data_IF_517327113996
#
_entry.id   IF_517327113996
#
_cell.length_a   1.000
_cell.length_b   1.000
_cell.length_c   1.000
_cell.angle_alpha   90.00
_cell.angle_beta   90.00
_cell.angle_gamma   90.00
#
_symmetry.space_group_name_H-M   'P 1'
#
loop_
_entity.id
_entity.type
_entity.pdbx_description
1 polymer ?
#
# COMPACT_ATOMS: atom_id res chain seq x y z
N UNK A 1 96.01 -1.56 -17.66
CA UNK A 1 95.58 -1.54 -16.13
C UNK A 1 95.37 -0.15 -15.75
N UNK A 2 93.99 -0.11 -15.28
CA UNK A 2 93.45 1.17 -14.94
C UNK A 2 92.74 0.93 -13.38
N UNK A 3 93.94 0.86 -12.52
CA UNK A 3 93.94 0.91 -10.68
C UNK A 3 93.45 1.97 -10.51
N UNK A 4 91.90 2.09 -9.93
CA UNK A 4 90.99 3.00 -9.23
C UNK A 4 91.81 2.95 -8.02
N UNK A 5 91.49 4.09 -7.55
CA UNK A 5 92.39 3.24 -6.09
C UNK A 5 91.36 3.67 -5.16
N UNK A 6 91.26 2.33 -3.99
CA UNK A 6 90.17 2.36 -3.36
C UNK A 6 89.69 3.49 -2.53
N UNK A 7 90.52 4.43 -1.71
CA UNK A 7 90.12 5.43 -1.18
C UNK A 7 89.14 6.28 -1.71
N UNK A 8 89.24 6.32 -3.14
CA UNK A 8 87.95 7.68 -3.57
C UNK A 8 86.71 6.50 -4.08
N UNK A 9 86.57 4.82 -3.80
CA UNK A 9 85.03 4.26 -3.62
C UNK A 9 84.90 4.22 -2.37
N UNK A 10 85.47 4.37 -0.90
CA UNK A 10 85.01 4.20 0.26
C UNK A 10 85.02 5.94 0.73
N UNK A 11 85.63 6.69 0.09
CA UNK A 11 85.03 8.29 0.50
C UNK A 11 83.99 8.27 -0.40
N UNK A 12 83.57 7.88 -1.65
CA UNK A 12 81.96 8.15 -2.17
C UNK A 12 81.11 6.83 -1.36
N UNK A 13 81.25 6.09 -0.69
CA UNK A 13 79.85 5.60 0.20
C UNK A 13 79.74 5.76 0.94
N UNK A 14 80.63 6.79 1.85
CA UNK A 14 80.56 7.32 3.19
C UNK A 14 80.15 8.40 2.66
N UNK A 15 79.98 9.64 1.34
CA UNK A 15 79.77 10.64 1.55
C UNK A 15 77.85 10.19 0.94
N UNK A 16 77.73 9.02 0.67
CA UNK A 16 76.50 8.77 0.17
C UNK A 16 75.80 7.72 1.66
N UNK A 17 76.64 7.62 2.59
CA UNK A 17 75.84 7.49 4.18
C UNK A 17 75.36 8.59 4.64
N UNK A 18 76.21 9.72 4.21
CA UNK A 18 76.00 10.87 5.13
C UNK A 18 74.68 11.74 4.59
N UNK A 19 74.57 11.44 3.14
CA UNK A 19 73.60 12.04 2.47
C UNK A 19 72.02 11.16 3.01
N UNK A 20 72.72 10.16 3.07
CA UNK A 20 71.11 9.08 3.55
C UNK A 20 70.90 9.51 5.04
N UNK A 21 72.23 9.75 5.84
CA UNK A 21 71.35 9.93 7.40
C UNK A 21 71.04 11.07 7.14
N UNK A 22 71.32 12.10 6.15
CA UNK A 22 70.96 13.97 6.59
C UNK A 22 69.42 13.83 5.73
N UNK A 23 69.08 12.85 4.94
CA UNK A 23 67.61 12.74 4.51
C UNK A 23 66.69 12.50 5.49
N UNK A 24 67.36 11.10 6.05
CA UNK A 24 66.24 10.46 7.26
C UNK A 24 66.27 11.33 8.47
N UNK A 25 67.08 12.66 8.76
CA UNK A 25 67.01 13.46 9.81
C UNK A 25 66.15 14.53 9.30
N UNK A 26 66.14 14.85 8.12
CA UNK A 26 65.47 15.94 7.66
C UNK A 26 64.09 15.56 7.58
N UNK A 27 63.66 13.71 7.18
CA UNK A 27 62.31 13.18 7.01
C UNK A 27 61.87 13.11 8.62
N UNK A 28 62.88 12.83 9.47
CA UNK A 28 61.93 12.62 11.22
C UNK A 28 61.88 14.18 11.91
N UNK A 29 62.43 15.42 11.10
CA UNK A 29 62.14 16.94 11.33
C UNK A 29 60.58 16.83 11.00
N UNK A 30 60.43 16.17 9.85
CA UNK A 30 59.26 15.91 9.21
C UNK A 30 58.24 15.33 9.98
N UNK A 31 58.41 14.20 11.06
CA UNK A 31 57.80 13.59 11.55
C UNK A 31 57.48 14.13 12.78
N UNK A 32 58.21 14.75 13.76
CA UNK A 32 58.39 15.60 14.86
C UNK A 32 57.94 16.62 14.68
N UNK A 33 56.75 16.98 14.03
CA UNK A 33 55.74 18.07 14.49
C UNK A 33 54.86 17.28 15.66
N UNK A 34 55.39 17.70 17.15
CA UNK A 34 54.28 17.69 18.24
C UNK A 34 53.16 18.49 17.94
N UNK A 35 52.49 17.84 17.32
CA UNK A 35 51.31 19.22 17.42
C UNK A 35 50.39 18.72 18.48
N UNK A 36 50.96 19.84 19.48
CA UNK A 36 49.49 19.46 20.76
C UNK A 36 48.05 19.97 20.28
N UNK A 37 47.78 19.01 19.94
CA UNK A 37 46.09 19.23 19.71
C UNK A 37 45.46 19.73 20.93
N UNK A 38 44.83 21.39 20.21
CA UNK A 38 44.83 21.92 21.44
C UNK A 38 43.62 20.73 22.07
N UNK A 39 43.18 21.57 23.61
CA UNK A 39 42.03 20.50 24.44
C UNK A 39 40.83 20.77 23.77
N UNK A 40 40.84 22.21 23.16
CA UNK A 40 39.60 22.22 22.25
C UNK A 40 39.22 21.66 21.19
N UNK A 41 40.10 21.08 20.40
CA UNK A 41 40.05 20.21 19.45
C UNK A 41 39.76 19.22 19.56
N UNK A 42 40.61 18.57 20.73
CA UNK A 42 40.49 17.01 21.26
C UNK A 42 38.58 16.77 21.75
N UNK A 43 38.48 17.92 21.93
CA UNK A 43 36.58 18.02 22.17
C UNK A 43 36.06 17.96 21.21
N UNK A 44 35.71 19.42 20.67
CA UNK A 44 35.50 19.56 19.71
C UNK A 44 34.83 18.28 18.33
N UNK A 45 36.09 17.99 18.26
CA UNK A 45 36.35 16.66 17.34
C UNK A 45 35.07 15.47 17.81
N UNK A 46 35.32 14.76 18.57
CA UNK A 46 34.47 13.61 19.19
C UNK A 46 32.37 14.22 18.83
N UNK A 47 32.66 15.38 19.54
CA UNK A 47 31.29 15.95 19.71
C UNK A 47 30.79 15.73 17.94
N UNK A 48 31.75 16.11 16.88
CA UNK A 48 31.27 16.96 15.84
C UNK A 48 31.10 15.41 14.79
N UNK A 49 31.80 14.70 15.33
CA UNK A 49 31.71 13.43 14.59
C UNK A 49 30.17 12.59 15.22
N UNK A 50 29.88 13.25 16.84
CA UNK A 50 28.59 12.36 16.73
C UNK A 50 27.84 12.69 16.70
N UNK A 51 27.79 14.41 16.02
CA UNK A 51 26.51 14.82 15.56
C UNK A 51 26.73 14.61 14.17
N UNK A 52 27.31 14.19 13.48
CA UNK A 52 27.26 13.82 11.98
C UNK A 52 26.81 12.26 11.94
N UNK A 53 27.23 11.39 12.86
CA UNK A 53 26.83 9.92 13.07
C UNK A 53 25.28 9.87 13.45
N UNK A 54 24.86 11.11 14.30
CA UNK A 54 23.57 11.27 14.74
C UNK A 54 22.72 11.43 13.69
N UNK A 55 22.96 12.57 12.77
CA UNK A 55 22.82 12.73 11.42
C UNK A 55 21.98 11.44 10.83
N UNK A 56 23.02 10.69 10.16
CA UNK A 56 23.54 9.73 9.57
C UNK A 56 22.15 8.87 10.23
N UNK A 57 22.27 8.19 11.44
CA UNK A 57 21.66 7.47 11.76
C UNK A 57 20.19 7.57 11.55
N UNK A 58 19.62 9.44 11.83
CA UNK A 58 18.43 9.91 11.45
C UNK A 58 18.34 9.73 10.14
N UNK A 59 18.48 10.08 9.20
CA UNK A 59 18.13 9.65 7.68
C UNK A 59 17.86 8.20 7.69
N UNK A 60 19.06 7.45 8.09
CA UNK A 60 18.58 5.78 8.13
C UNK A 60 17.23 5.33 8.60
N UNK A 61 17.09 6.30 10.14
CA UNK A 61 15.68 5.81 10.47
C UNK A 61 14.42 6.37 9.26
N UNK A 62 14.43 7.50 9.06
CA UNK A 62 13.63 8.17 8.30
C UNK A 62 13.43 7.64 7.01
N UNK A 63 14.36 7.39 6.25
CA UNK A 63 14.16 6.07 5.07
C UNK A 63 13.62 5.02 5.45
N UNK A 64 13.85 4.19 6.27
CA UNK A 64 13.56 3.06 6.81
C UNK A 64 11.79 3.42 7.32
N UNK A 65 11.87 4.71 8.00
CA UNK A 65 10.21 4.62 8.69
C UNK A 65 9.28 5.12 7.02
N UNK A 66 9.66 5.56 5.75
CA UNK A 66 9.34 5.79 4.58
C UNK A 66 9.00 4.65 4.17
N UNK A 67 10.16 4.33 3.62
CA UNK A 67 9.74 2.76 3.07
C UNK A 67 8.85 1.73 4.07
N UNK A 68 8.68 2.20 4.82
CA UNK A 68 7.79 1.11 5.55
C UNK A 68 6.45 1.48 5.13
N UNK A 69 6.15 2.91 5.36
CA UNK A 69 4.85 3.80 5.06
C UNK A 69 4.11 3.69 3.67
N UNK A 70 5.36 3.37 2.62
CA UNK A 70 4.90 3.02 1.03
C UNK A 70 5.07 2.08 1.17
N UNK A 71 5.32 0.62 1.68
CA UNK A 71 4.93 -0.69 1.67
C UNK A 71 3.83 -1.27 2.19
N UNK A 72 3.34 -0.13 3.24
CA UNK A 72 1.77 -0.11 3.94
C UNK A 72 0.89 0.75 2.90
N UNK A 73 1.05 1.37 2.56
CA UNK A 73 0.30 2.26 1.49
C UNK A 73 -0.55 1.04 0.27
N UNK A 74 0.77 0.47 -0.47
CA UNK A 74 0.94 -0.26 -1.72
C UNK A 74 0.32 -1.49 -1.13
N UNK A 75 0.50 -2.39 0.32
CA UNK A 75 -0.38 -3.24 0.16
C UNK A 75 -1.62 -3.21 0.79
N UNK A 76 -2.12 -1.75 1.28
CA UNK A 76 -2.91 -1.22 1.50
C UNK A 76 -4.46 -1.21 0.32
N UNK A 77 -3.47 -1.18 -0.47
CA UNK A 77 -4.52 -0.81 -1.86
C UNK A 77 -4.54 -2.26 -2.39
N UNK A 78 -3.53 -3.05 -2.17
CA UNK A 78 -3.81 -4.53 -3.16
C UNK A 78 -4.96 -5.43 -2.51
N UNK A 79 -4.90 -5.22 -0.75
CA UNK A 79 -6.11 -5.74 0.21
C UNK A 79 -7.71 -4.64 0.06
N UNK A 80 -7.58 -3.51 -0.02
CA UNK A 80 -8.90 -2.68 -0.65
C UNK A 80 -9.34 -3.62 -1.67
N UNK A 81 -8.76 -3.58 -2.77
CA UNK A 81 -8.96 -4.23 -4.14
C UNK A 81 -9.56 -5.72 -3.99
N UNK A 82 -9.02 -6.56 -3.52
CA UNK A 82 -9.45 -8.09 -2.80
C UNK A 82 -10.91 -7.54 -2.14
N UNK A 83 -10.77 -6.93 -1.29
CA UNK A 83 -12.12 -7.32 -0.59
C UNK A 83 -12.88 -6.36 -1.30
N UNK A 84 -13.14 -5.71 -2.12
CA UNK A 84 -14.39 -4.80 -2.95
C UNK A 84 -14.27 -5.80 -3.84
N UNK A 85 -13.50 -7.10 -4.38
CA UNK A 85 -13.86 -8.00 -5.00
C UNK A 85 -14.52 -9.30 -4.71
N UNK A 86 -14.99 -9.73 -3.54
CA UNK A 86 -15.72 -10.49 -2.15
C UNK A 86 -16.73 -10.02 -2.17
N UNK A 87 -16.41 -8.42 -2.07
CA UNK A 87 -17.98 -7.86 -1.72
C UNK A 87 -18.65 -7.92 -2.78
N UNK A 88 -18.22 -7.61 -3.80
CA UNK A 88 -19.11 -7.91 -5.39
C UNK A 88 -19.28 -9.17 -5.53
N UNK A 89 -18.91 -10.16 -5.15
CA UNK A 89 -19.05 -11.57 -5.02
C UNK A 89 -20.34 -11.97 -4.48
N UNK A 90 -20.20 -11.62 -2.91
CA UNK A 90 -21.50 -11.34 -2.31
C UNK A 90 -22.76 -11.15 -2.54
N UNK A 91 -22.34 -10.08 -3.22
CA UNK A 91 -24.11 -9.57 -3.60
C UNK A 91 -24.65 -10.01 -4.54
N UNK A 92 -23.77 -10.69 -5.59
CA UNK A 92 -24.61 -11.53 -6.82
C UNK A 92 -24.64 -12.94 -6.13
N UNK A 93 -24.45 -13.32 -4.80
CA UNK A 93 -25.50 -14.57 -4.17
C UNK A 93 -26.35 -14.55 -3.37
N UNK A 94 -26.82 -13.55 -3.10
CA UNK A 94 -27.63 -12.92 -2.03
C UNK A 94 -28.94 -12.65 -3.26
N UNK A 95 -29.06 -12.56 -4.44
CA UNK A 95 -30.03 -12.33 -5.42
C UNK A 95 -30.94 -13.79 -5.21
N UNK A 96 -30.72 -14.55 -4.77
CA UNK A 96 -31.08 -16.40 -5.23
C UNK A 96 -31.48 -16.82 -4.13
N UNK A 97 -32.26 -16.58 -3.05
CA UNK A 97 -33.27 -17.11 -2.36
C UNK A 97 -34.51 -16.44 -1.24
N UNK A 98 -35.44 -16.54 -1.69
CA UNK A 98 -36.81 -16.05 -1.15
C UNK A 98 -38.23 -15.48 -2.19
N UNK A 99 -38.90 -16.67 -2.48
CA UNK A 99 -40.02 -16.62 -3.02
C UNK A 99 -40.97 -16.35 -1.99
N UNK A 100 -41.91 -15.57 -2.08
CA UNK A 100 -43.40 -14.50 -1.64
C UNK A 100 -44.10 -15.33 -1.06
N UNK A 101 -44.85 -14.65 -0.05
CA UNK A 101 -46.56 -14.97 0.14
C UNK A 101 -46.89 -13.82 1.06
N UNK A 102 -47.61 -13.07 0.67
CA UNK A 102 -48.22 -11.58 1.19
C UNK A 102 -48.95 -12.01 1.98
N UNK A 103 -48.79 -10.57 2.53
CA UNK A 103 -50.41 -9.79 3.58
C UNK A 103 -51.39 -10.33 4.55
N UNK A 104 -51.85 -9.83 5.23
CA UNK A 104 -51.43 -8.58 6.07
C UNK A 104 -52.21 -7.52 6.97
N UNK A 105 -51.56 -6.56 7.45
CA UNK A 105 -52.78 -5.58 8.26
C UNK A 105 -52.42 -5.72 9.84
N UNK A 106 -52.47 -4.44 10.40
CA UNK A 106 -52.53 -3.69 11.41
C UNK A 106 -51.12 -3.54 12.30
N UNK A 107 -51.13 -2.11 12.93
CA UNK A 107 -52.03 -0.99 12.85
C UNK A 107 -51.62 -0.57 14.45
N UNK A 108 -51.57 1.19 14.87
CA UNK A 108 -51.56 1.51 16.21
C UNK A 108 -49.74 2.26 16.25
N UNK A 109 -49.46 3.50 16.44
CA UNK A 109 -49.66 4.64 17.37
C UNK A 109 -48.62 4.17 18.17
N UNK A 110 -48.04 5.36 18.20
CA UNK A 110 -47.83 6.99 18.32
C UNK A 110 -47.48 7.25 20.41
N UNK A 111 -46.94 7.53 20.72
CA UNK A 111 -46.55 8.60 21.90
C UNK A 111 -45.37 9.23 21.61
N UNK A 112 -45.00 9.80 21.63
CA UNK A 112 -44.01 11.49 22.06
C UNK A 112 -44.00 11.32 23.76
N UNK A 113 -42.73 11.47 24.53
CA UNK A 113 -42.62 11.62 25.65
C UNK A 113 -41.01 12.53 26.12
N UNK A 114 -41.46 13.72 25.79
CA UNK A 114 -39.73 14.80 26.83
C UNK A 114 -40.18 14.56 28.06
N UNK A 115 -38.72 14.56 29.12
CA UNK A 115 -38.71 14.95 30.16
C UNK A 115 -37.22 15.18 31.01
N UNK A 116 -37.16 16.66 30.75
CA UNK A 116 -36.11 17.39 31.05
C UNK A 116 -35.78 16.42 32.81
N UNK A 117 -34.95 16.96 33.34
CA UNK A 117 -34.11 16.63 35.02
C UNK A 117 -32.57 16.41 35.29
N UNK A 118 -32.41 17.60 35.68
CA UNK A 118 -31.66 18.52 36.49
C UNK A 118 -30.65 17.34 37.49
N UNK A 119 -29.59 17.24 36.77
CA UNK A 119 -28.13 17.62 38.59
C UNK A 119 -27.73 16.64 39.20
N UNK A 120 -26.52 16.06 39.57
CA UNK A 120 -25.55 16.25 39.94
C UNK A 120 -23.86 16.13 39.92
N UNK A 121 -23.04 16.87 40.82
CA UNK A 121 -21.93 16.74 40.94
C UNK A 121 -21.00 15.95 41.36
N UNK A 122 -20.26 15.06 41.57
CA UNK A 122 -18.94 14.49 42.32
C UNK A 122 -18.15 13.30 41.71
N UNK A 123 -17.01 12.38 41.57
CA UNK A 123 -15.47 13.34 42.24
C UNK A 123 -14.52 12.80 41.31
N UNK A 124 -13.66 13.77 41.20
CA UNK A 124 -12.22 12.79 40.42
C UNK A 124 -12.08 11.92 41.52
N UNK A 125 -11.16 10.88 41.01
CA UNK A 125 -9.48 10.20 40.71
C UNK A 125 -9.09 8.99 39.98
N UNK A 126 -7.99 9.31 39.38
CA UNK A 126 -7.49 8.64 38.73
C UNK A 126 -6.94 7.09 40.06
N UNK A 127 -6.81 5.77 39.35
CA UNK A 127 -5.80 5.27 38.07
C UNK A 127 -4.31 4.59 39.30
N UNK A 128 -4.84 3.49 39.72
CA UNK A 128 -3.73 2.62 40.15
C UNK A 128 -4.21 0.80 39.74
N UNK A 129 -2.65 0.69 39.38
CA UNK A 129 -2.79 -0.85 38.99
C UNK A 129 -3.01 -1.96 39.46
N UNK A 130 -3.34 -3.42 39.22
CA UNK A 130 -3.44 -4.34 39.40
C UNK A 130 -3.64 -5.70 38.70
N UNK A 131 -2.95 -5.96 37.44
CA UNK A 131 -2.84 -7.25 37.49
C UNK A 131 -3.51 -8.02 38.38
N UNK A 132 -3.96 -9.37 37.07
CA UNK A 132 -4.93 -9.84 37.57
C UNK A 132 -6.26 -10.98 37.22
N UNK A 133 -6.11 -11.74 36.22
CA UNK A 133 -6.73 -13.03 36.45
C UNK A 133 -7.79 -12.93 35.07
N UNK A 134 -8.33 -13.88 34.74
CA UNK A 134 -9.35 -14.35 33.63
C UNK A 134 -10.85 -13.73 34.29
N UNK A 135 -11.62 -13.32 33.06
CA UNK A 135 -12.96 -13.72 33.29
C UNK A 135 -13.50 -13.78 31.93
N UNK A 136 -13.97 -15.22 31.89
CA UNK A 136 -14.49 -15.90 30.44
C UNK A 136 -15.60 -15.41 30.47
N UNK A 137 -16.21 -13.93 30.52
CA UNK A 137 -17.95 -13.75 30.38
C UNK A 137 -18.20 -14.55 29.10
N UNK A 138 -18.45 -15.78 29.13
CA UNK A 138 -19.62 -16.91 28.44
C UNK A 138 -21.20 -15.66 28.93
N UNK A 139 -21.26 -15.35 27.30
CA UNK A 139 -22.74 -15.48 27.33
C UNK A 139 -23.00 -15.57 25.93
N UNK A 140 -23.89 -16.70 25.47
CA UNK A 140 -24.75 -17.37 24.60
C UNK A 140 -23.90 -17.43 23.06
N UNK A 141 -23.68 -18.76 23.48
CA UNK A 141 -23.04 -19.60 22.25
C UNK A 141 -24.53 -20.10 21.58
N UNK A 142 -24.65 -20.02 20.51
CA UNK A 142 -25.09 -20.68 19.05
C UNK A 142 -24.02 -21.62 19.13
N UNK A 143 -24.52 -22.71 18.91
CA UNK A 143 -23.71 -23.52 18.32
C UNK A 143 -22.93 -24.21 17.03
N UNK A 144 -22.02 -22.75 16.68
CA UNK A 144 -21.54 -23.07 15.60
C UNK A 144 -20.46 -24.50 15.58
N UNK A 145 -20.72 -25.02 14.16
CA UNK A 145 -20.02 -26.48 14.54
C UNK A 145 -18.64 -26.38 14.82
N UNK A 146 -17.94 -27.51 15.35
CA UNK A 146 -16.83 -27.44 15.24
C UNK A 146 -16.11 -26.77 14.05
N UNK A 147 -16.01 -27.32 12.68
CA UNK A 147 -16.13 -27.61 11.54
C UNK A 147 -16.35 -25.61 10.90
N UNK A 148 -17.18 -24.75 11.78
CA UNK A 148 -16.98 -23.32 11.29
C UNK A 148 -15.83 -22.55 12.12
N UNK A 149 -15.65 -23.38 13.32
CA UNK A 149 -14.72 -22.92 14.33
C UNK A 149 -13.04 -23.18 13.64
N UNK A 150 -13.39 -24.01 13.28
CA UNK A 150 -11.94 -24.69 12.43
C UNK A 150 -11.68 -23.93 10.79
N UNK A 151 -12.94 -23.53 10.37
CA UNK A 151 -12.62 -22.58 9.02
C UNK A 151 -12.14 -21.12 9.30
N UNK A 152 -12.86 -20.58 10.50
CA UNK A 152 -12.76 -19.02 10.78
C UNK A 152 -11.32 -18.95 10.95
N UNK A 153 -10.95 -19.73 11.87
CA UNK A 153 -9.15 -20.12 12.34
C UNK A 153 -8.60 -20.20 11.29
N UNK A 154 -8.87 -20.90 10.22
CA UNK A 154 -7.87 -21.08 8.77
C UNK A 154 -7.88 -19.80 8.07
N UNK A 155 -9.11 -19.19 7.80
CA UNK A 155 -9.84 -18.04 7.00
C UNK A 155 -8.44 -16.54 7.78
N UNK A 156 -8.76 -16.32 8.94
CA UNK A 156 -7.38 -15.48 9.60
C UNK A 156 -6.61 -15.96 9.38
N UNK A 157 -5.71 -17.07 10.14
CA UNK A 157 -4.29 -17.07 9.56
C UNK A 157 -3.90 -16.78 8.09
N UNK A 158 -4.84 -17.86 7.21
CA UNK A 158 -4.48 -17.03 5.27
C UNK A 158 -4.78 -15.78 5.21
N UNK A 159 -5.41 -15.04 5.37
CA UNK A 159 -5.63 -13.69 5.90
C UNK A 159 -4.10 -13.13 6.08
N UNK A 160 -3.61 -13.48 7.12
CA UNK A 160 -2.63 -12.64 8.39
C UNK A 160 -1.64 -13.29 7.02
N UNK A 161 -1.21 -14.63 6.78
CA UNK A 161 -0.02 -14.75 5.68
C UNK A 161 0.07 -14.44 4.41
N UNK A 162 -1.33 -13.89 4.58
CA UNK A 162 -1.97 -13.71 2.35
C UNK A 162 -1.41 -12.04 2.67
N UNK A 163 -1.48 -11.41 4.17
CA UNK A 163 -1.15 -9.85 4.24
C UNK A 163 -0.01 -9.34 4.12
N UNK A 164 0.88 -10.81 5.15
CA UNK A 164 2.32 -10.58 4.97
C UNK A 164 3.17 -10.50 4.10
N UNK A 165 2.97 -11.93 3.47
CA UNK A 165 3.22 -12.13 1.65
C UNK A 165 2.91 -11.08 0.74
N UNK A 166 2.14 -10.38 0.47
CA UNK A 166 1.92 -9.20 -0.33
C UNK A 166 3.07 -8.18 0.30
N UNK A 167 3.15 -7.81 1.40
CA UNK A 167 4.03 -6.60 1.87
C UNK A 167 5.63 -7.24 2.02
N UNK A 168 5.66 -8.33 2.12
CA UNK A 168 7.28 -9.00 1.81
C UNK A 168 7.19 -8.56 0.77
N UNK A 169 6.51 -8.92 -0.49
CA UNK A 169 6.39 -8.75 -2.04
C UNK A 169 7.24 -7.20 -2.64
N UNK A 170 6.43 -6.06 -1.76
CA UNK A 170 6.56 -4.54 -1.82
C UNK A 170 7.90 -4.31 -1.41
N UNK A 171 7.57 -4.88 -0.19
CA UNK A 171 9.32 -4.23 0.62
C UNK A 171 10.44 -4.76 0.79
N UNK A 172 11.18 -3.89 -0.20
CA UNK A 172 12.33 -4.16 -0.69
C UNK A 172 13.53 -4.35 1.02
N UNK A 173 14.35 -5.81 0.88
CA UNK A 173 14.69 -5.10 2.20
C UNK A 173 16.23 -4.58 1.94
N UNK A 174 16.85 -4.53 3.46
CA UNK A 174 18.50 -3.62 3.09
C UNK A 174 19.05 -4.28 4.07
N UNK A 175 20.34 -3.69 4.28
CA UNK A 175 21.18 -4.36 5.54
C UNK A 175 20.44 -3.00 6.45
N UNK A 176 19.98 -1.92 6.16
CA UNK A 176 19.73 -0.62 7.19
C UNK A 176 18.37 -1.49 7.95
N UNK A 177 17.93 -2.60 7.46
CA UNK A 177 16.69 -2.67 8.34
C UNK A 177 17.09 -4.03 9.94
N UNK A 178 18.40 -4.50 9.16
CA UNK A 178 18.64 -4.96 10.58
C UNK A 178 18.98 -4.73 11.47
N UNK A 179 19.73 -3.09 11.25
CA UNK A 179 19.92 -2.28 12.34
C UNK A 179 19.41 -1.34 12.71
N UNK A 180 18.14 -0.66 12.22
CA UNK A 180 16.90 0.01 12.51
C UNK A 180 16.06 -1.01 13.17
N UNK A 181 15.47 -2.34 12.34
CA UNK A 181 14.51 -2.85 12.85
C UNK A 181 14.49 -3.88 13.75
N UNK A 182 14.03 -4.46 15.21
CA UNK A 182 14.62 -5.82 15.60
C UNK A 182 13.94 -6.63 15.29
N UNK A 183 14.58 -7.51 14.52
CA UNK A 183 14.34 -8.70 13.39
C UNK A 183 13.78 -8.02 12.18
N UNK A 184 14.46 -7.09 12.03
CA UNK A 184 14.85 -6.89 10.50
C UNK A 184 13.78 -6.60 9.88
N UNK A 185 13.18 -7.22 8.74
CA UNK A 185 12.14 -7.16 8.16
C UNK A 185 11.25 -8.24 8.81
N UNK A 186 11.21 -9.32 9.04
CA UNK A 186 10.30 -10.41 9.61
C UNK A 186 10.25 -9.65 11.05
N UNK A 187 10.64 -8.78 11.93
CA UNK A 187 10.40 -7.83 12.86
C UNK A 187 8.89 -6.95 12.87
N UNK A 188 8.68 -6.47 11.16
CA UNK A 188 7.20 -6.09 11.24
C UNK A 188 6.27 -7.04 11.35
N UNK A 189 5.15 -6.88 12.13
CA UNK A 189 3.57 -7.45 11.82
C UNK A 189 2.81 -6.73 12.06
N UNK A 190 2.35 -7.32 11.18
CA UNK A 190 0.82 -6.31 9.79
C UNK A 190 -0.37 -7.43 11.08
N UNK A 191 -1.42 -6.14 10.74
CA UNK A 191 -2.72 -6.33 11.02
C UNK A 191 -3.85 -5.82 9.84
N UNK A 192 -4.99 -6.21 9.65
CA UNK A 192 -5.73 -5.45 8.76
C UNK A 192 -7.05 -5.62 9.91
N UNK A 193 -7.72 -4.67 9.61
CA UNK A 193 -8.97 -4.14 10.00
C UNK A 193 -10.14 -3.15 9.09
N UNK A 194 -11.37 -3.90 9.15
CA UNK A 194 -12.07 -3.22 8.02
C UNK A 194 -13.23 -2.34 9.02
N UNK A 195 -13.53 -1.23 8.71
CA UNK A 195 -14.30 -0.56 9.16
C UNK A 195 -15.68 0.28 8.40
N UNK A 196 -16.82 -0.03 8.84
CA UNK A 196 -18.19 0.50 8.10
C UNK A 196 -18.62 -0.28 6.85
N UNK A 197 -19.84 -0.14 7.27
CA UNK A 197 -20.99 -1.07 6.46
C UNK A 197 -21.34 -0.29 5.15
N UNK A 198 -20.99 1.00 5.14
CA UNK A 198 -21.51 1.85 3.50
C UNK A 198 -20.34 2.09 3.03
N UNK A 199 -19.61 2.94 3.44
CA UNK A 199 -18.13 3.23 3.13
C UNK A 199 -17.09 2.20 3.51
N UNK A 200 -16.77 1.46 3.40
CA UNK A 200 -15.42 0.35 3.55
C UNK A 200 -14.57 0.96 3.41
N UNK A 201 -13.64 1.08 5.18
CA UNK A 201 -12.41 1.42 4.69
C UNK A 201 -11.69 0.12 5.41
N UNK A 202 -10.54 0.12 4.47
CA UNK A 202 -9.45 -1.41 4.99
C UNK A 202 -8.28 -0.44 5.58
N UNK A 203 -8.10 -0.87 7.23
CA UNK A 203 -7.00 0.15 7.58
C UNK A 203 -6.10 -0.93 7.68
N UNK A 204 -4.98 -1.11 7.50
CA UNK A 204 -3.90 -1.50 7.73
C UNK A 204 -2.86 -1.10 8.51
N UNK A 205 -2.27 -2.06 9.54
CA UNK A 205 -1.47 -1.51 10.23
C UNK A 205 0.08 -1.87 10.31
N UNK A 206 0.80 -1.50 10.74
CA UNK A 206 2.45 -2.48 10.78
C UNK A 206 2.97 -2.15 12.48
N UNK A 207 2.43 -3.15 12.97
CA UNK A 207 3.94 -2.48 14.41
C UNK A 207 5.02 -3.62 14.70
N UNK A 208 6.30 -2.58 14.58
CA UNK A 208 7.01 -2.91 14.63
C UNK A 208 8.34 -2.04 15.87
N UNK A 209 9.58 -2.56 16.00
CA UNK A 209 10.33 -1.78 17.69
C UNK A 209 11.72 -1.60 16.39
N UNK A 210 11.83 0.09 16.51
CA UNK A 210 12.99 0.81 15.84
C UNK A 210 14.04 0.59 17.21
N UNK A 211 15.68 0.14 16.92
CA UNK A 211 16.71 -0.09 17.66
C UNK A 211 17.45 1.35 16.66
N UNK A 212 17.92 1.83 18.13
CA UNK A 212 19.26 2.62 17.62
C UNK A 212 20.32 2.53 18.57
N UNK A 213 21.43 2.72 17.97
CA UNK A 213 22.92 2.18 18.58
C UNK A 213 23.58 3.33 18.97
N UNK A 214 23.57 3.95 19.97
CA UNK A 214 24.58 5.28 20.11
C UNK A 214 25.36 4.53 21.05
N UNK A 215 26.78 5.32 20.11
CA UNK A 215 28.36 5.07 20.49
C UNK A 215 28.24 5.48 21.73
N UNK A 216 28.78 4.50 23.07
CA UNK A 216 28.76 4.79 24.38
C UNK A 216 27.60 4.80 25.39
N UNK A 217 26.61 5.11 24.94
CA UNK A 217 25.73 5.24 25.77
C UNK A 217 24.59 3.36 25.90
N UNK A 218 24.95 2.39 24.31
CA UNK A 218 24.57 1.60 24.18
C UNK A 218 23.33 1.84 22.92
N UNK A 219 22.57 0.40 23.42
CA UNK A 219 21.25 0.02 22.63
C UNK A 219 19.73 0.77 22.61
N UNK A 220 19.11 1.00 22.36
CA UNK A 220 17.99 1.81 22.70
C UNK A 220 16.70 0.74 21.64
N UNK A 221 15.45 1.20 22.25
CA UNK A 221 14.91 0.13 21.30
C UNK A 221 13.15 0.66 21.58
N UNK A 222 12.19 1.03 21.09
CA UNK A 222 11.07 1.53 20.96
C UNK A 222 9.73 0.98 20.29
N UNK A 223 9.00 0.64 20.74
CA UNK A 223 7.52 0.27 19.56
C UNK A 223 7.06 1.83 19.09
N UNK A 224 7.14 0.94 17.48
CA UNK A 224 6.46 1.93 16.51
C UNK A 224 4.85 0.86 15.90
N UNK A 225 4.00 2.17 15.63
CA UNK A 225 3.15 1.76 15.05
C UNK A 225 2.83 2.79 13.40
N UNK A 226 2.39 2.13 12.54
CA UNK A 226 2.39 3.28 11.02
C UNK A 226 1.18 2.11 10.76
N UNK A 227 0.15 3.44 9.71
CA UNK A 227 -0.98 2.73 9.88
C UNK A 227 -1.35 3.80 8.52
N UNK A 228 -2.09 2.90 7.44
CA UNK A 228 -2.75 3.10 6.06
C UNK A 228 -3.78 2.84 5.50
N UNK A 229 -4.84 3.68 5.87
CA UNK A 229 -6.56 3.47 5.33
C UNK A 229 -6.44 3.85 4.09
N UNK A 230 -7.15 3.03 3.56
CA UNK A 230 -7.62 2.72 1.93
C UNK A 230 -9.11 2.86 1.91
N UNK A 231 -9.96 3.64 0.95
CA UNK A 231 -10.84 3.87 1.02
C UNK A 231 -11.56 2.21 -0.01
N UNK A 232 -12.24 1.26 0.14
CA UNK A 232 -12.27 0.65 -0.68
C UNK A 232 -13.68 1.05 -1.93
N UNK A 233 -13.09 0.78 -3.31
CA UNK A 233 -13.45 1.19 -4.39
C UNK A 233 -14.57 -0.07 -4.01
N UNK A 234 -15.87 0.52 -3.59
CA UNK A 234 -17.32 -0.69 -3.87
C UNK A 234 -18.24 -0.37 -5.46
N UNK A 235 -17.70 0.20 -6.22
CA UNK A 235 -18.12 0.87 -7.15
C UNK A 235 -19.29 2.07 -7.17
N UNK A 236 -20.28 2.41 -7.90
CA UNK A 236 -21.29 3.40 -8.29
C UNK A 236 -22.42 2.23 -7.50
N UNK A 237 -22.70 1.68 -5.97
CA UNK A 237 -23.46 2.35 -5.78
C UNK A 237 -24.81 3.10 -6.03
N UNK A 238 -26.02 2.81 -6.68
CA UNK A 238 -26.64 4.21 -6.47
C UNK A 238 -27.32 3.91 -5.35
N UNK A 239 -26.84 4.23 -4.04
CA UNK A 239 -27.83 4.42 -2.88
C UNK A 239 -29.26 5.31 -3.62
N UNK A 240 -30.30 4.83 -3.04
CA UNK A 240 -31.41 5.15 -3.09
C UNK A 240 -31.65 5.93 -1.91
N UNK A 241 -30.53 7.31 -1.58
CA UNK A 241 -30.88 7.89 -0.47
C UNK A 241 -31.88 8.58 -1.19
N UNK A 242 -33.07 8.74 -0.23
CA UNK A 242 -34.68 8.98 -0.57
C UNK A 242 -33.92 11.05 -0.03
N UNK A 243 -33.70 11.83 -0.51
CA UNK A 243 -34.53 12.83 -1.16
C UNK A 243 -34.39 13.74 -2.82
N UNK A 244 -35.72 13.25 -2.78
CA UNK A 244 -36.01 14.44 -3.77
C UNK A 244 -35.86 15.17 -3.87
N UNK A 245 -34.85 15.82 -5.14
CA UNK A 245 -34.71 17.18 -5.78
C UNK A 245 -34.86 16.67 -6.99
N UNK A 246 -35.36 16.82 -7.74
CA UNK A 246 -35.63 16.33 -9.62
C UNK A 246 -34.01 16.50 -10.15
N UNK A 247 -33.83 15.59 -11.31
CA UNK A 247 -33.32 15.96 -11.74
C UNK A 247 -31.67 15.45 -12.01
N UNK A 248 -31.19 14.00 -11.56
CA UNK A 248 -30.01 13.33 -12.06
C UNK A 248 -30.78 11.98 -12.53
N UNK A 249 -30.60 12.68 -14.04
CA UNK A 249 -30.66 11.86 -14.87
C UNK A 249 -29.28 10.88 -14.92
N UNK A 250 -28.68 10.33 -14.68
CA UNK A 250 -27.46 9.27 -14.46
C UNK A 250 -26.73 9.34 -16.43
N UNK A 251 -25.45 9.14 -15.59
CA UNK A 251 -24.32 8.90 -16.83
C UNK A 251 -24.73 7.55 -17.50
N UNK A 252 -24.65 8.12 -18.97
CA UNK A 252 -24.86 6.62 -19.96
C UNK A 252 -23.64 7.20 -20.78
N UNK A 253 -23.41 5.72 -21.54
CA UNK A 253 -22.01 5.76 -22.73
C UNK A 253 -22.81 5.46 -23.64
N UNK A 254 -22.15 5.83 -24.64
CA UNK A 254 -22.88 6.25 -25.84
C UNK A 254 -21.18 5.89 -26.84
N UNK A 255 -21.32 4.58 -28.27
CA UNK A 255 -20.19 5.08 -28.80
C UNK A 255 -20.15 6.09 -29.86
N UNK A 256 -19.25 6.54 -30.45
CA UNK A 256 -18.88 7.75 -31.62
C UNK A 256 -20.13 7.26 -32.63
N UNK A 257 -20.39 6.48 -32.80
CA UNK A 257 -21.05 6.34 -34.07
C UNK A 257 -22.07 4.83 -33.52
N UNK A 258 -22.43 4.58 -32.23
CA UNK A 258 -23.69 4.14 -31.71
C UNK A 258 -25.07 4.73 -31.72
N UNK A 259 -26.25 3.99 -32.06
CA UNK A 259 -27.64 4.23 -32.55
C UNK A 259 -28.24 4.16 -31.15
N UNK A 260 -27.77 3.80 -30.19
CA UNK A 260 -28.02 3.18 -28.63
C UNK A 260 -27.01 3.69 -27.57
N UNK A 261 -27.64 3.81 -26.55
CA UNK A 261 -27.06 4.17 -25.40
C UNK A 261 -26.73 3.14 -24.57
N UNK A 262 -26.00 3.07 -23.26
CA UNK A 262 -25.81 1.96 -22.99
C UNK A 262 -25.16 1.94 -21.26
N UNK A 263 -26.03 1.70 -20.16
CA UNK A 263 -25.99 2.08 -18.96
C UNK A 263 -24.35 1.75 -17.77
N UNK A 264 -23.52 0.88 -19.03
CA UNK A 264 -22.01 1.05 -18.57
C UNK A 264 -21.32 0.24 -19.32
N UNK A 265 -20.50 0.96 -19.31
CA UNK A 265 -18.62 0.76 -20.05
C UNK A 265 -18.03 -0.57 -20.01
N UNK A 266 -18.33 -1.77 -19.10
CA UNK A 266 -18.16 -3.21 -19.61
C UNK A 266 -19.08 -3.70 -20.08
N UNK A 267 -20.41 -3.40 -20.73
CA UNK A 267 -21.50 -3.58 -22.14
C UNK A 267 -20.68 -4.54 -22.64
N UNK A 268 -20.96 -5.87 -23.38
CA UNK A 268 -19.80 -6.42 -24.43
C UNK A 268 -20.77 -5.96 -25.78
N UNK A 269 -21.78 -5.12 -26.37
CA UNK A 269 -21.77 -4.34 -26.97
C UNK A 269 -21.17 -3.05 -27.25
N UNK A 270 -20.37 -2.18 -26.27
CA UNK A 270 -19.75 -1.20 -25.80
C UNK A 270 -18.62 -1.89 -26.24
N UNK A 271 -18.14 -2.60 -24.62
CA UNK A 271 -16.46 -2.98 -24.73
C UNK A 271 -16.45 -4.43 -24.31
N UNK A 272 -16.02 -5.05 -25.34
CA UNK A 272 -15.80 -6.97 -25.79
C UNK A 272 -14.32 -7.02 -24.72
N UNK A 273 -15.12 -7.91 -23.42
CA UNK A 273 -13.78 -8.57 -22.56
C UNK A 273 -13.19 -9.75 -23.01
N UNK A 274 -12.18 -10.21 -23.07
CA UNK A 274 -11.04 -11.11 -24.16
C UNK A 274 -10.42 -11.37 -22.51
N UNK A 275 -10.10 -12.69 -22.50
CA UNK A 275 -9.35 -13.69 -21.81
C UNK A 275 -8.64 -14.93 -22.17
N UNK A 276 -7.76 -15.04 -21.65
CA UNK A 276 -7.42 -16.74 -21.57
C UNK A 276 -6.80 -16.78 -23.11
N UNK A 277 -7.00 -17.96 -23.61
CA UNK A 277 -6.70 -18.46 -25.00
C UNK A 277 -6.95 -17.43 -26.22
N UNK A 278 -8.01 -16.54 -25.80
CA UNK A 278 -8.36 -16.15 -26.81
C UNK A 278 -7.53 -14.51 -27.05
N UNK A 279 -6.42 -14.15 -25.69
CA UNK A 279 -6.00 -13.41 -25.76
C UNK A 279 -4.54 -13.55 -26.85
N UNK A 280 -4.13 -14.80 -26.90
CA UNK A 280 -2.99 -14.65 -28.07
C UNK A 280 -3.37 -14.74 -29.69
N UNK A 281 -4.75 -14.96 -29.53
CA UNK A 281 -5.27 -14.64 -30.77
C UNK A 281 -6.00 -13.42 -31.87
N UNK A 282 -6.00 -12.82 -30.39
CA UNK A 282 -5.96 -11.50 -30.77
C UNK A 282 -4.42 -10.27 -30.95
N UNK A 283 -3.27 -10.78 -30.08
CA UNK A 283 -2.23 -10.19 -30.02
C UNK A 283 -1.22 -11.01 -31.58
N UNK A 284 -1.67 -12.66 -32.45
CA UNK A 284 -1.05 -12.62 -32.77
C UNK A 284 -2.14 -12.52 -34.58
N UNK A 285 -2.70 -11.63 -34.10
CA UNK A 285 -3.74 -11.15 -35.04
C UNK A 285 -3.38 -10.10 -35.72
N UNK A 286 -4.51 -9.82 -36.92
CA UNK A 286 -3.66 -8.63 -37.24
C UNK A 286 -4.79 -7.64 -37.28
N UNK A 287 -6.14 -7.70 -36.56
CA UNK A 287 -7.23 -7.28 -36.33
C UNK A 287 -7.04 -5.72 -35.51
N UNK A 288 -6.56 -6.06 -34.35
CA UNK A 288 -6.26 -4.75 -33.48
C UNK A 288 -4.79 -4.87 -33.12
N UNK A 289 -4.51 -2.86 -33.32
CA UNK A 289 -3.43 -2.76 -33.03
C UNK A 289 -3.18 -2.75 -30.76
N UNK A 290 -2.09 -2.71 -30.47
CA UNK A 290 -1.87 -2.46 -29.15
C UNK A 290 -1.94 -0.94 -29.37
N UNK A 291 -2.23 -0.42 -27.94
CA UNK A 291 -2.80 0.65 -27.57
C UNK A 291 -1.74 1.11 -26.84
N UNK A 292 -1.09 2.37 -27.43
CA UNK A 292 0.11 3.03 -27.41
C UNK A 292 0.38 3.81 -25.96
N UNK A 293 -0.44 3.61 -25.05
CA UNK A 293 -1.21 4.47 -23.47
C UNK A 293 -1.17 3.68 -22.41
N UNK A 294 -1.52 2.47 -23.22
CA UNK A 294 -2.04 1.61 -21.85
C UNK A 294 -0.98 -0.21 -21.97
N UNK A 295 -0.73 0.06 -23.19
CA UNK A 295 0.10 -1.66 -23.66
C UNK A 295 1.26 -0.86 -23.66
N UNK A 296 2.64 -1.76 -22.92
CA UNK A 296 3.82 -1.40 -23.27
C UNK A 296 4.09 -2.07 -23.81
N UNK A 297 5.85 -1.96 -23.92
CA UNK A 297 6.68 -3.14 -24.73
C UNK A 297 7.01 -4.79 -23.83
N UNK A 298 6.61 -5.73 -24.12
CA UNK A 298 6.97 -6.99 -23.29
C UNK A 298 6.09 -7.45 -22.50
N UNK A 299 4.85 -6.15 -22.53
CA UNK A 299 3.34 -6.84 -21.85
C UNK A 299 2.59 -7.76 -22.14
N UNK A 300 2.73 -9.04 -21.60
CA UNK A 300 1.15 -9.64 -22.24
C UNK A 300 -0.11 -9.76 -21.40
N UNK A 301 -0.71 -8.32 -21.42
CA UNK A 301 -2.01 -8.70 -20.20
C UNK A 301 -2.92 -10.32 -20.39
N UNK A 302 -3.22 -10.54 -19.57
CA UNK A 302 -4.22 -11.87 -19.12
C UNK A 302 -5.47 -11.24 -19.79
N UNK A 303 -6.11 -10.16 -19.72
CA UNK A 303 -7.06 -9.71 -20.40
C UNK A 303 -7.34 -8.74 -21.01
N UNK A 304 -7.71 -8.40 -22.22
CA UNK A 304 -7.55 -7.51 -23.12
C UNK A 304 -9.15 -6.97 -23.38
N UNK A 305 -9.34 -5.45 -23.39
CA UNK A 305 -10.81 -4.81 -23.75
C UNK A 305 -10.55 -4.13 -25.46
N UNK A 306 -11.48 -4.68 -26.14
CA UNK A 306 -11.67 -3.97 -27.55
C UNK A 306 -13.27 -3.87 -27.77
N UNK A 307 -13.05 -2.66 -28.52
CA UNK A 307 -14.22 -2.11 -28.93
C UNK A 307 -14.37 -2.34 -30.22
N UNK A 308 -16.06 -3.03 -30.56
CA UNK A 308 -16.42 -3.77 -31.57
C UNK A 308 -15.89 -2.06 -32.85
N UNK A 309 -16.04 -1.02 -32.18
CA UNK A 309 -16.07 0.06 -33.81
C UNK A 309 -14.64 0.41 -33.57
N UNK A 310 -13.64 0.38 -32.56
CA UNK A 310 -12.53 0.61 -32.74
C UNK A 310 -11.00 -0.46 -33.31
N UNK A 311 -10.11 0.31 -33.96
CA UNK A 311 -9.08 -0.70 -33.85
C UNK A 311 -7.68 -0.89 -33.28
N UNK A 312 -7.99 -0.48 -31.92
CA UNK A 312 -6.73 -0.65 -30.87
C UNK A 312 -7.27 -1.60 -29.56
N UNK A 313 -6.62 -2.14 -29.15
CA UNK A 313 -7.19 -3.19 -27.74
C UNK A 313 -6.38 -2.54 -26.55
N UNK A 314 -6.68 -2.61 -25.52
CA UNK A 314 -6.47 -1.70 -24.26
C UNK A 314 -6.04 -2.93 -22.87
N UNK A 315 -5.19 -2.38 -21.92
CA UNK A 315 -5.10 -3.74 -21.28
C UNK A 315 -6.55 -2.96 -20.09
N UNK A 316 -7.18 -1.72 -20.09
CA UNK A 316 -7.91 -1.19 -18.98
C UNK A 316 -9.04 -0.49 -19.51
N UNK A 317 -10.46 -0.39 -19.28
CA UNK A 317 -11.28 0.12 -19.25
C UNK A 317 -11.18 1.53 -19.59
N UNK A 318 -9.99 1.80 -18.19
CA UNK A 318 -9.83 3.46 -17.92
C UNK A 318 -8.97 4.28 -18.60
N UNK A 319 -8.53 3.89 -19.94
CA UNK A 319 -7.31 4.11 -21.01
C UNK A 319 -8.25 5.21 -21.36
N UNK A 320 -7.33 6.54 -21.66
CA UNK A 320 -7.76 7.39 -22.08
C UNK A 320 -7.69 7.59 -23.47
N UNK A 321 -7.28 6.47 -24.29
CA UNK A 321 -7.69 6.01 -25.41
C UNK A 321 -8.80 5.16 -25.89
N UNK A 322 -9.72 4.51 -25.26
CA UNK A 322 -10.78 3.95 -25.27
C UNK A 322 -12.06 4.90 -25.15
N UNK A 323 -11.68 5.62 -24.16
CA UNK A 323 -12.62 6.81 -23.41
C UNK A 323 -12.77 7.98 -24.81
N UNK A 324 -12.17 8.21 -25.95
CA UNK A 324 -12.89 8.44 -27.40
C UNK A 324 -13.63 8.09 -27.98
N UNK A 325 -13.46 6.94 -28.45
CA UNK A 325 -14.35 6.15 -28.96
C UNK A 325 -15.69 5.73 -28.39
N UNK A 326 -15.66 5.52 -26.74
CA UNK A 326 -17.09 5.92 -26.04
C UNK A 326 -16.96 7.10 -24.87
N UNK A 327 -17.88 7.84 -25.55
CA UNK A 327 -18.32 9.09 -24.80
C UNK A 327 -18.86 8.75 -23.50
N UNK A 328 -19.00 8.92 -22.29
CA UNK A 328 -19.92 9.56 -21.10
C UNK A 328 -20.38 10.66 -20.89
N UNK A 329 -22.19 11.03 -21.49
CA UNK A 329 -23.16 11.91 -21.57
C UNK A 329 -24.36 11.46 -20.77
N UNK A 330 -24.78 12.99 -20.13
CA UNK A 330 -26.34 12.84 -19.15
C UNK A 330 -27.26 11.83 -19.61
N UNK A 331 -27.76 11.66 -19.16
CA UNK A 331 -28.94 10.74 -20.18
C UNK A 331 -30.03 11.84 -20.72
N UNK A 332 -30.07 12.72 -20.08
CA UNK A 332 -30.77 14.29 -21.30
C UNK A 332 -30.02 14.37 -22.50
N UNK A 333 -28.95 13.82 -22.41
CA UNK A 333 -28.24 14.56 -23.79
C UNK A 333 -28.74 13.05 -24.60
N UNK A 334 -29.02 11.90 -24.05
CA UNK A 334 -29.37 10.73 -24.87
C UNK A 334 -30.83 10.72 -25.26
N UNK A 335 -31.71 11.33 -25.32
CA UNK A 335 -33.17 11.78 -25.32
C UNK A 335 -33.34 11.13 -27.05
N UNK A 336 -34.12 10.70 -27.35
CA UNK A 336 -34.04 10.10 -28.84
C UNK A 336 -33.28 8.47 -29.36
N UNK A 337 -32.56 8.37 -28.09
CA UNK A 337 -31.93 7.14 -28.14
C UNK A 337 -32.20 6.06 -27.32
N UNK A 338 -32.33 4.90 -28.16
CA UNK A 338 -32.79 3.56 -27.31
C UNK A 338 -32.37 3.23 -26.51
N UNK A 339 -32.55 2.15 -25.40
CA UNK A 339 -31.52 1.97 -24.69
C UNK A 339 -30.76 0.43 -24.94
N UNK A 340 -29.39 0.56 -24.75
CA UNK A 340 -29.21 -1.56 -25.36
C UNK A 340 -29.59 -2.64 -24.63
N UNK A 341 -29.78 -3.33 -25.87
CA UNK A 341 -30.89 -4.77 -25.43
C UNK A 341 -30.96 -5.21 -23.86
N UNK A 342 -29.29 -5.08 -24.02
CA UNK A 342 -28.47 -6.34 -22.83
C UNK A 342 -28.37 -4.86 -21.99
N UNK A 343 -28.76 -4.16 -21.85
CA UNK A 343 -28.54 -2.99 -20.92
C UNK A 343 -29.56 -2.95 -19.83
N UNK A 344 -31.03 -2.94 -20.72
CA UNK A 344 -32.44 -3.02 -20.63
C UNK A 344 -32.78 -4.47 -19.78
N UNK A 345 -32.08 -5.50 -19.91
CA UNK A 345 -31.90 -7.29 -19.82
C UNK A 345 -31.41 -7.15 -18.30
N UNK A 346 -30.53 -6.63 -18.40
CA UNK A 346 -29.82 -6.12 -16.76
C UNK A 346 -30.58 -4.97 -15.85
N UNK A 347 -31.76 -4.64 -16.57
CA UNK A 347 -31.78 -3.15 -15.67
C UNK A 347 -33.22 -4.20 -15.30
N UNK A 348 -33.93 -4.85 -15.82
CA UNK A 348 -35.47 -5.76 -15.47
C UNK A 348 -35.32 -6.73 -14.64
N UNK A 349 -34.28 -6.83 -14.22
CA UNK A 349 -33.64 -8.22 -12.98
C UNK A 349 -33.72 -7.80 -11.67
N UNK A 350 -34.04 -6.32 -11.58
CA UNK A 350 -33.62 -5.64 -9.91
C UNK A 350 -35.13 -6.42 -9.63
#
# INVERSE_FOLDING_TARGET
MNIIPKKIFKRSLQAQKESWQQKRKRALRFASCTGSVTVETALVLPVFLCVLCGLMLLGSLLLTEARIQYALARTADVYAAQYAVERLADNQGSSGAGGGSGSPSAGQAGSSGSGDGTGSLSTRQAGSSSTGSGSLSASQTGSASLSERVRGLADGLLQKAGLQAVFHSVYEETSMDEICIRGGRAGIRLSVSSQGEEDATVKVSASYRLKIGIPFVGEYSFARQAQSMQRVFCGYVEHGDGKTGADSQGVVYVAEHGSVYHTSLSCTHICRRISGSSVDRILSGKKYQACDKCIHEGERPSVLYVTPYGEKYHSSLSCSGLKRTVKAIPKEEAEGMRMCSRCAAKQGKS
#
